data_IF_976393722392
#
_entry.id   IF_976393722392
#
_cell.length_a   1.000
_cell.length_b   1.000
_cell.length_c   1.000
_cell.angle_alpha   90.00
_cell.angle_beta   90.00
_cell.angle_gamma   90.00
#
_symmetry.space_group_name_H-M   'P 1'
#
loop_
_entity.id
_entity.type
_entity.pdbx_description
1 polymer ?
#
# COMPACT_ATOMS: atom_id res chain seq x y z
N UNK A 1 17.71 65.66 -35.19
CA UNK A 1 17.21 64.43 -34.76
C UNK A 1 17.87 63.24 -36.15
N UNK A 2 18.51 62.02 -35.37
CA UNK A 2 18.87 61.42 -36.13
C UNK A 2 18.33 59.44 -35.75
N UNK A 3 18.45 58.82 -35.92
CA UNK A 3 17.86 57.86 -35.71
C UNK A 3 18.89 57.25 -34.54
N UNK A 4 18.91 56.26 -34.03
CA UNK A 4 19.71 55.40 -32.99
C UNK A 4 19.46 54.18 -33.97
N UNK A 5 21.00 53.47 -33.55
CA UNK A 5 21.29 51.79 -33.91
C UNK A 5 20.54 50.92 -32.94
N UNK A 6 20.12 49.50 -33.40
CA UNK A 6 19.74 48.28 -32.44
C UNK A 6 20.59 47.26 -33.09
N UNK A 7 21.26 46.53 -32.23
CA UNK A 7 21.74 45.45 -32.63
C UNK A 7 21.11 44.32 -31.87
N UNK A 8 20.41 43.40 -32.52
CA UNK A 8 19.83 42.70 -32.10
C UNK A 8 20.84 40.86 -31.61
N UNK A 9 21.25 41.05 -30.17
CA UNK A 9 21.66 39.76 -29.48
C UNK A 9 20.90 38.38 -29.83
N UNK A 10 20.81 37.74 -30.40
CA UNK A 10 20.28 36.18 -30.40
C UNK A 10 21.06 35.20 -29.34
N UNK A 11 19.81 35.59 -28.18
CA UNK A 11 20.24 34.29 -27.40
C UNK A 11 20.18 32.64 -28.36
N UNK A 12 20.81 32.35 -27.91
CA UNK A 12 21.17 30.64 -28.44
C UNK A 12 20.71 30.33 -26.71
N UNK A 13 19.52 29.83 -26.50
CA UNK A 13 19.11 28.55 -25.15
C UNK A 13 19.36 27.63 -25.81
N UNK A 14 20.94 27.06 -25.36
CA UNK A 14 21.32 25.55 -25.33
C UNK A 14 19.83 24.70 -24.38
N UNK A 15 19.31 24.33 -25.29
CA UNK A 15 18.12 23.21 -24.78
C UNK A 15 19.11 21.61 -24.38
N UNK A 16 19.29 21.70 -23.01
CA UNK A 16 20.00 20.61 -22.49
C UNK A 16 19.10 19.71 -22.48
N UNK A 17 19.08 18.58 -23.33
CA UNK A 17 18.55 17.58 -23.13
C UNK A 17 18.78 16.59 -22.36
N UNK A 18 18.44 16.67 -20.99
CA UNK A 18 18.86 15.81 -20.15
C UNK A 18 18.14 14.20 -20.89
N UNK A 19 19.42 13.15 -21.13
CA UNK A 19 18.91 11.64 -21.26
C UNK A 19 18.00 11.87 -20.67
N UNK A 20 16.55 11.39 -21.04
CA UNK A 20 15.21 10.90 -19.97
C UNK A 20 15.17 9.52 -19.11
N UNK A 21 15.89 9.94 -18.27
CA UNK A 21 16.31 9.18 -17.45
C UNK A 21 14.68 8.20 -16.85
N UNK A 22 15.07 7.29 -16.58
CA UNK A 22 13.51 6.03 -16.01
C UNK A 22 12.54 6.78 -15.38
N UNK A 23 11.34 7.41 -15.59
CA UNK A 23 10.50 8.40 -14.74
C UNK A 23 10.52 8.35 -13.19
N UNK A 24 9.95 6.43 -13.29
CA UNK A 24 10.39 5.60 -12.27
C UNK A 24 11.21 5.91 -11.10
N UNK A 25 12.49 5.71 -11.47
CA UNK A 25 13.50 6.04 -10.32
C UNK A 25 13.93 7.05 -9.37
N UNK A 26 14.04 7.09 -8.10
CA UNK A 26 13.78 7.78 -7.01
C UNK A 26 12.84 7.18 -5.93
N UNK A 27 13.14 7.98 -4.95
CA UNK A 27 12.40 8.26 -3.80
C UNK A 27 10.80 9.01 -3.66
N UNK A 28 9.74 8.43 -3.32
CA UNK A 28 8.41 8.77 -3.20
C UNK A 28 7.84 8.37 -1.77
N UNK A 29 7.34 8.85 -1.32
CA UNK A 29 6.94 9.39 -0.45
C UNK A 29 5.34 9.51 -0.23
N UNK A 30 4.56 8.59 0.40
CA UNK A 30 2.62 8.84 0.43
C UNK A 30 2.36 9.70 0.94
N UNK A 31 1.28 9.97 -0.01
CA UNK A 31 0.47 11.00 0.16
C UNK A 31 -0.82 10.94 0.46
N UNK A 32 -0.97 11.11 2.12
CA UNK A 32 -2.56 10.38 2.37
C UNK A 32 -3.32 11.78 1.84
N UNK A 33 -2.95 12.89 1.82
CA UNK A 33 -4.48 14.09 1.80
C UNK A 33 -4.46 14.23 0.58
N UNK A 34 -3.79 13.44 -0.80
CA UNK A 34 -4.16 13.18 -1.94
C UNK A 34 -4.79 12.09 -2.47
N UNK A 35 -4.65 10.95 -1.64
CA UNK A 35 -4.72 9.17 -1.84
C UNK A 35 -6.32 9.26 -1.71
N UNK A 36 -6.72 8.70 -2.26
CA UNK A 36 -7.87 8.19 -1.45
C UNK A 36 -8.57 6.54 -1.92
N UNK A 37 -7.90 5.93 -1.49
CA UNK A 37 -7.94 4.40 -1.13
C UNK A 37 -9.54 3.82 -0.49
N UNK A 38 -9.83 3.10 -1.34
CA UNK A 38 -11.20 2.57 -0.99
C UNK A 38 -10.78 1.22 -0.01
N UNK A 39 -11.97 1.37 1.27
CA UNK A 39 -11.59 0.13 1.85
C UNK A 39 -12.33 -1.31 1.12
N UNK A 40 -11.71 -2.28 2.24
CA UNK A 40 -12.17 -3.34 1.58
C UNK A 40 -13.39 -4.17 1.38
N UNK A 41 -14.22 -4.81 0.65
CA UNK A 41 -15.52 -5.51 1.76
C UNK A 41 -15.01 -7.13 1.91
N UNK A 42 -15.35 -7.13 2.80
CA UNK A 42 -14.78 -8.69 4.05
C UNK A 42 -16.17 -8.64 4.53
N UNK A 43 -16.29 -10.37 4.60
CA UNK A 43 -17.46 -10.83 5.30
C UNK A 43 -16.98 -11.97 6.12
N UNK A 44 -17.90 -11.67 7.08
CA UNK A 44 -17.85 -13.06 8.37
C UNK A 44 -19.04 -14.01 8.15
N UNK A 45 -18.30 -15.40 8.02
CA UNK A 45 -19.65 -16.32 8.16
C UNK A 45 -19.85 -16.88 9.52
N UNK A 46 -20.79 -17.10 10.45
CA UNK A 46 -20.91 -17.87 11.47
C UNK A 46 -20.81 -19.00 11.05
N UNK A 47 -20.00 -20.14 11.79
CA UNK A 47 -19.77 -21.35 11.44
C UNK A 47 -20.43 -22.62 12.86
N UNK A 48 -20.97 -21.21 14.19
CA UNK A 48 -21.94 -22.13 14.84
C UNK A 48 -20.86 -21.82 15.88
N UNK A 49 -21.08 -22.33 17.09
CA UNK A 49 -19.98 -22.27 18.57
C UNK A 49 -19.20 -21.58 18.78
N UNK A 50 -19.39 -20.34 18.28
CA UNK A 50 -18.26 -19.08 18.51
C UNK A 50 -17.48 -19.02 17.01
N UNK A 51 -17.59 -20.14 16.05
CA UNK A 51 -16.18 -19.98 14.98
C UNK A 51 -16.97 -19.17 14.11
N UNK A 52 -16.50 -18.49 13.28
CA UNK A 52 -16.24 -17.65 12.43
C UNK A 52 -15.51 -18.42 11.25
N UNK A 53 -16.02 -17.54 10.16
CA UNK A 53 -15.18 -17.51 8.41
C UNK A 53 -14.96 -16.08 8.12
N UNK A 54 -13.83 -15.82 7.65
CA UNK A 54 -13.65 -14.48 7.11
C UNK A 54 -13.48 -14.96 5.88
N UNK A 55 -13.15 -13.62 4.96
CA UNK A 55 -13.41 -14.08 3.00
C UNK A 55 -13.16 -12.14 3.00
N UNK A 56 -11.93 -12.12 2.35
CA UNK A 56 -11.81 -10.69 1.52
C UNK A 56 -12.47 -11.04 0.20
N UNK A 57 -13.07 -11.89 -0.29
CA UNK A 57 -13.95 -11.83 -1.46
C UNK A 57 -12.66 -12.44 -2.77
N UNK A 58 -11.47 -12.72 -2.40
CA UNK A 58 -10.11 -12.69 -3.07
C UNK A 58 -9.37 -13.59 -2.74
N UNK A 59 -8.15 -13.90 -2.24
CA UNK A 59 -7.13 -14.58 -2.25
C UNK A 59 -6.73 -15.34 -0.60
N UNK A 60 -7.90 -14.29 0.20
CA UNK A 60 -7.47 -14.14 1.57
C UNK A 60 -8.85 -14.92 2.07
N UNK A 61 -8.89 -16.13 3.21
CA UNK A 61 -10.23 -16.54 3.77
C UNK A 61 -9.05 -17.28 4.76
N UNK A 62 -9.90 -17.36 6.09
CA UNK A 62 -9.75 -18.28 7.30
C UNK A 62 -10.44 -18.79 8.37
N UNK A 63 -10.83 -19.60 9.19
CA UNK A 63 -11.50 -19.68 10.11
C UNK A 63 -10.88 -19.15 11.17
N UNK A 64 -11.65 -18.75 12.85
CA UNK A 64 -11.39 -18.48 13.90
C UNK A 64 -12.44 -18.46 14.51
N UNK A 65 -11.47 -18.53 16.02
CA UNK A 65 -12.85 -18.52 16.86
C UNK A 65 -12.38 -16.92 17.56
N UNK A 66 -13.88 -16.60 17.95
CA UNK A 66 -13.97 -15.38 19.34
C UNK A 66 -13.43 -16.20 20.80
N UNK A 67 -12.23 -16.73 21.17
CA UNK A 67 -12.02 -17.46 22.59
C UNK A 67 -10.53 -16.56 22.47
N UNK A 68 -9.99 -15.47 22.42
CA UNK A 68 -8.76 -14.95 22.00
C UNK A 68 -7.66 -15.60 22.08
N UNK A 69 -7.67 -16.86 21.62
CA UNK A 69 -6.62 -17.98 20.86
C UNK A 69 -5.97 -17.32 19.50
N UNK A 70 -4.56 -17.64 19.06
CA UNK A 70 -4.24 -17.60 18.06
C UNK A 70 -5.11 -18.49 16.96
N UNK A 71 -5.77 -18.38 15.83
CA UNK A 71 -5.93 -18.96 15.03
C UNK A 71 -5.02 -18.51 13.75
N UNK A 72 -4.64 -19.82 12.89
CA UNK A 72 -3.79 -19.41 11.53
C UNK A 72 -4.22 -18.56 10.56
N UNK A 73 -3.77 -17.63 10.10
CA UNK A 73 -4.66 -16.97 8.94
C UNK A 73 -3.85 -17.56 7.49
N UNK A 74 -2.90 -17.14 7.32
CA UNK A 74 -2.19 -17.29 6.05
C UNK A 74 -0.45 -17.10 5.88
N UNK A 75 0.06 -18.02 5.59
CA UNK A 75 1.86 -18.35 5.77
C UNK A 75 1.71 -18.69 7.29
N UNK A 76 2.78 -17.72 8.12
CA UNK A 76 3.47 -17.30 9.54
C UNK A 76 2.54 -16.41 9.98
N UNK A 77 1.44 -16.41 9.56
CA UNK A 77 0.47 -15.54 10.09
C UNK A 77 -0.62 -15.61 11.26
N UNK A 78 -1.01 -15.47 12.29
CA UNK A 78 -2.17 -15.25 13.08
C UNK A 78 -2.87 -13.82 13.25
N UNK A 79 -4.54 -14.54 13.17
CA UNK A 79 -5.03 -13.69 13.94
C UNK A 79 -5.77 -14.24 15.58
N UNK A 80 -5.63 -13.31 16.68
CA UNK A 80 -6.59 -13.58 17.71
C UNK A 80 -7.63 -12.41 17.82
N UNK A 81 -9.15 -12.65 18.43
CA UNK A 81 -10.10 -12.51 18.26
C UNK A 81 -10.80 -12.63 19.93
N UNK A 82 -10.61 -11.48 20.49
CA UNK A 82 -11.43 -11.37 21.94
C UNK A 82 -12.40 -10.99 22.61
N UNK A 83 -13.60 -11.11 22.76
CA UNK A 83 -14.87 -10.13 23.10
C UNK A 83 -14.43 -9.66 24.61
N UNK A 84 -14.88 -8.32 23.83
CA UNK A 84 -14.45 -7.29 25.35
C UNK A 84 -16.15 -6.85 26.21
N UNK A 85 -16.91 -6.70 24.84
CA UNK A 85 -18.72 -6.48 24.92
C UNK A 85 -19.24 -7.11 23.91
N UNK A 86 -20.46 -7.11 24.42
CA UNK A 86 -21.56 -7.18 23.70
C UNK A 86 -20.75 -5.95 22.23
N UNK A 87 -20.81 -6.70 21.00
CA UNK A 87 -20.83 -5.65 20.00
C UNK A 87 -19.28 -5.03 20.01
N UNK A 88 -18.09 -5.81 21.03
CA UNK A 88 -16.97 -4.83 21.01
C UNK A 88 -15.86 -6.04 21.30
N UNK A 89 -14.89 -6.26 20.09
CA UNK A 89 -13.73 -6.65 20.24
C UNK A 89 -12.33 -6.32 20.37
N UNK A 90 -11.11 -7.14 20.58
CA UNK A 90 -9.87 -6.86 20.30
C UNK A 90 -9.58 -7.59 19.59
N UNK A 91 -8.57 -7.71 18.65
CA UNK A 91 -8.11 -8.34 17.55
C UNK A 91 -6.57 -7.87 17.83
N UNK A 92 -6.02 -9.17 17.34
CA UNK A 92 -4.18 -9.10 17.46
C UNK A 92 -4.23 -9.76 16.20
N UNK A 93 -2.93 -9.09 15.15
CA UNK A 93 -2.52 -9.78 14.24
C UNK A 93 -0.95 -10.23 14.58
N UNK A 94 -0.44 -11.06 14.26
CA UNK A 94 0.96 -11.63 14.56
C UNK A 94 1.51 -11.93 12.78
N UNK A 95 2.57 -12.15 13.08
CA UNK A 95 3.45 -12.25 12.06
C UNK A 95 4.84 -13.15 12.67
N UNK A 96 5.25 -14.60 12.28
CA UNK A 96 6.09 -14.93 12.89
C UNK A 96 6.00 -15.25 14.74
N UNK A 97 4.97 -14.98 14.97
CA UNK A 97 4.36 -15.39 16.21
C UNK A 97 4.54 -13.78 17.12
N UNK A 98 5.24 -12.72 16.53
CA UNK A 98 5.12 -11.66 16.97
C UNK A 98 4.27 -10.93 16.67
N UNK A 99 3.11 -9.80 17.83
CA UNK A 99 2.09 -8.93 17.05
C UNK A 99 2.76 -8.09 16.69
N UNK A 100 2.19 -7.92 15.42
CA UNK A 100 2.38 -6.42 14.70
C UNK A 100 1.52 -5.49 14.97
N UNK A 101 0.52 -5.96 14.99
CA UNK A 101 -0.99 -5.20 14.92
C UNK A 101 -2.04 -5.51 16.07
N UNK A 102 -2.42 -4.21 17.43
CA UNK A 102 -3.70 -4.84 17.34
C UNK A 102 -4.64 -3.44 17.43
N UNK A 103 -6.32 -4.22 17.16
CA UNK A 103 -6.92 -3.21 17.05
C UNK A 103 -8.69 -3.33 17.99
N UNK A 104 -8.98 -2.63 18.49
CA UNK A 104 -10.18 -2.41 18.52
C UNK A 104 -11.47 -2.31 17.54
N UNK A 105 -12.66 -3.36 17.61
CA UNK A 105 -13.68 -3.28 16.85
C UNK A 105 -14.95 -3.07 17.50
N UNK A 106 -15.64 -2.06 17.09
CA UNK A 106 -17.14 -1.53 17.50
C UNK A 106 -18.01 -1.39 16.49
N UNK A 107 -18.70 -2.44 17.02
CA UNK A 107 -20.01 -2.58 16.43
C UNK A 107 -21.29 -1.88 17.13
N UNK A 108 -22.09 -0.52 16.12
CA UNK A 108 -23.23 0.21 16.63
C UNK A 108 -24.30 -0.30 17.14
N UNK A 109 -24.90 0.03 17.51
CA UNK A 109 -26.01 -0.12 18.72
C UNK A 109 -27.35 -0.95 17.56
N UNK A 110 -27.72 -0.38 16.14
CA UNK A 110 -28.13 -0.79 15.29
C UNK A 110 -27.80 -1.80 14.44
N UNK A 111 -26.61 -2.12 14.60
CA UNK A 111 -25.88 -3.63 14.29
C UNK A 111 -25.11 -2.85 12.18
N UNK A 112 -25.35 -1.70 12.25
CA UNK A 112 -25.07 -1.29 11.04
C UNK A 112 -24.02 -0.90 10.62
N UNK A 113 -23.18 -0.30 11.31
CA UNK A 113 -21.77 0.47 11.14
C UNK A 113 -20.66 -0.89 12.30
N UNK A 114 -19.56 -1.17 11.23
CA UNK A 114 -18.50 -1.36 11.90
C UNK A 114 -17.23 -0.84 12.20
N UNK A 115 -16.47 -0.20 13.40
CA UNK A 115 -15.37 0.59 13.45
C UNK A 115 -14.49 0.19 13.36
N UNK A 116 -13.12 0.25 13.13
CA UNK A 116 -12.07 -0.66 13.86
C UNK A 116 -10.75 0.45 13.99
N UNK A 117 -10.05 0.63 14.91
CA UNK A 117 -9.05 1.16 15.32
C UNK A 117 -8.20 0.52 15.57
N UNK A 118 -6.70 0.97 14.80
CA UNK A 118 -5.72 0.22 15.21
C UNK A 118 -4.75 0.91 14.92
N UNK A 119 -3.43 -0.03 15.74
CA UNK A 119 -1.95 0.37 16.31
C UNK A 119 -1.12 -0.68 16.04
N UNK A 120 -0.13 -0.21 15.56
CA UNK A 120 1.00 -1.03 15.48
C UNK A 120 2.23 -1.06 14.88
N UNK A 121 3.14 -1.68 14.20
CA UNK A 121 4.63 -1.27 14.21
C UNK A 121 4.72 -2.18 12.43
N UNK A 122 5.20 -1.42 11.59
CA UNK A 122 5.75 -2.04 10.27
C UNK A 122 7.04 -2.50 10.69
N UNK A 123 7.59 -3.71 9.37
CA UNK A 123 8.63 -4.54 10.05
C UNK A 123 10.38 -3.61 9.97
N UNK A 124 10.04 -2.43 10.07
CA UNK A 124 11.15 -1.76 10.26
C UNK A 124 10.55 -1.02 11.44
N UNK A 125 9.99 -1.53 12.40
CA UNK A 125 10.09 -1.11 13.82
C UNK A 125 8.88 0.67 13.57
N UNK A 126 8.51 1.15 12.82
CA UNK A 126 8.49 1.96 12.39
C UNK A 126 6.59 1.89 13.20
N UNK A 127 5.86 2.65 13.92
CA UNK A 127 4.47 2.87 14.64
C UNK A 127 3.65 3.43 13.30
N UNK A 128 2.52 2.94 13.95
CA UNK A 128 1.19 3.72 12.85
C UNK A 128 -0.39 3.36 13.20
N UNK A 129 -0.78 4.06 12.68
CA UNK A 129 -2.50 4.27 12.99
C UNK A 129 -3.12 4.05 12.11
N UNK A 130 -3.90 3.44 12.34
CA UNK A 130 -5.25 4.06 11.02
C UNK A 130 -6.54 3.19 11.65
N UNK A 131 -7.62 3.78 11.43
CA UNK A 131 -9.02 3.70 11.50
C UNK A 131 -9.91 3.80 10.28
N UNK A 132 -10.65 2.53 10.21
CA UNK A 132 -11.40 1.73 9.17
C UNK A 132 -13.01 2.21 9.83
N UNK A 133 -13.83 2.20 8.77
CA UNK A 133 -15.18 2.21 8.37
C UNK A 133 -15.74 1.24 8.04
N UNK A 134 -16.70 0.27 8.03
CA UNK A 134 -17.57 -0.43 7.65
C UNK A 134 -19.03 -0.14 7.64
N UNK A 135 -19.84 -0.15 6.64
CA UNK A 135 -21.13 -0.60 6.70
C UNK A 135 -21.88 -2.01 6.20
N UNK A 136 -22.63 -2.38 6.78
CA UNK A 136 -23.47 -3.83 6.68
C UNK A 136 -23.74 -3.74 5.26
N UNK A 137 -23.96 -4.90 4.84
CA UNK A 137 -24.43 -4.76 3.61
C UNK A 137 -25.42 -6.38 3.45
N UNK A 138 -26.66 -6.03 3.17
CA UNK A 138 -27.54 -7.41 3.51
C UNK A 138 -28.15 -7.54 5.03
N UNK A 139 -28.41 -8.98 4.97
CA UNK A 139 -28.73 -9.52 6.35
C UNK A 139 -27.92 -9.98 7.30
N UNK A 140 -27.74 -10.35 8.50
CA UNK A 140 -26.77 -10.68 9.17
C UNK A 140 -27.15 -9.63 10.92
N UNK A 141 -26.31 -10.85 11.90
CA UNK A 141 -26.44 -10.11 13.15
C UNK A 141 -25.10 -10.49 13.94
N UNK A 142 -24.24 -9.22 15.13
CA UNK A 142 -23.34 -9.27 15.49
C UNK A 142 -22.22 -9.28 14.32
N UNK A 143 -21.28 -9.74 15.02
CA UNK A 143 -20.13 -9.53 13.55
C UNK A 143 -20.50 -10.37 11.79
N UNK A 144 -21.29 -11.15 12.20
CA UNK A 144 -21.78 -12.62 11.06
C UNK A 144 -22.20 -11.25 10.29
N UNK A 145 -21.69 -11.15 8.51
CA UNK A 145 -22.37 -10.34 7.43
C UNK A 145 -21.38 -10.09 6.33
N UNK A 146 -22.13 -9.58 6.00
CA UNK A 146 -20.90 -8.74 5.05
C UNK A 146 -21.24 -7.07 4.75
N UNK A 147 -19.33 -6.63 5.10
CA UNK A 147 -19.35 -5.48 5.61
C UNK A 147 -18.41 -4.55 4.08
N UNK A 148 -18.94 -3.69 4.01
CA UNK A 148 -18.30 -2.90 2.85
C UNK A 148 -17.47 -1.65 3.52
N UNK A 149 -16.10 -1.77 3.30
CA UNK A 149 -15.68 -0.69 3.77
C UNK A 149 -15.86 0.65 2.95
N UNK A 150 -16.19 1.94 4.21
CA UNK A 150 -16.34 3.15 3.27
C UNK A 150 -15.23 4.11 3.50
N UNK A 151 -14.50 4.00 4.34
CA UNK A 151 -13.33 5.13 4.50
C UNK A 151 -12.07 4.15 5.16
N UNK A 152 -10.56 4.19 4.87
CA UNK A 152 -9.68 4.27 5.23
C UNK A 152 -8.94 5.41 5.83
N UNK A 153 -8.81 5.99 7.36
CA UNK A 153 -7.80 6.90 7.46
C UNK A 153 -6.75 6.24 7.27
N UNK A 154 -6.21 7.46 5.90
CA UNK A 154 -4.59 6.93 6.01
C UNK A 154 -3.40 7.85 6.35
N UNK A 155 -4.21 9.17 7.35
CA UNK A 155 -3.51 10.24 7.55
C UNK A 155 -2.17 10.32 8.14
N UNK A 156 -1.82 9.03 8.80
CA UNK A 156 -0.27 8.57 9.69
C UNK A 156 0.22 7.28 8.77
N UNK A 157 -0.03 6.61 8.07
CA UNK A 157 0.32 5.60 7.01
C UNK A 157 1.73 5.76 6.91
N UNK A 158 2.93 5.95 7.39
CA UNK A 158 4.45 5.37 6.70
C UNK A 158 4.68 4.97 5.50
N UNK A 159 4.59 5.08 4.30
CA UNK A 159 4.56 4.22 3.37
C UNK A 159 5.43 5.40 2.19
N UNK A 160 5.76 4.06 1.17
CA UNK A 160 6.76 4.79 0.04
C UNK A 160 7.23 3.89 -0.77
N UNK A 161 8.21 4.14 -1.71
CA UNK A 161 8.91 3.40 -2.54
C UNK A 161 10.31 4.09 -2.72
N UNK A 162 11.46 3.37 -3.05
CA UNK A 162 12.92 4.17 -3.04
C UNK A 162 12.60 2.76 -4.76
N UNK A 163 12.89 3.21 -5.95
CA UNK A 163 12.94 2.84 -6.87
C UNK A 163 14.26 3.06 -7.59
N UNK A 164 15.05 2.01 -7.90
CA UNK A 164 16.31 2.10 -8.54
C UNK A 164 16.65 1.29 -9.93
N UNK A 165 17.83 1.37 -10.59
CA UNK A 165 17.65 0.92 -11.93
C UNK A 165 19.46 1.22 -12.01
N UNK A 166 19.80 -0.32 -12.13
CA UNK A 166 21.07 -0.59 -12.53
C UNK A 166 21.62 -0.49 -14.05
N UNK A 167 22.97 -0.54 -14.57
CA UNK A 167 23.44 -0.16 -15.35
C UNK A 167 23.03 -1.04 -16.91
N UNK A 168 21.88 -2.19 -16.15
CA UNK A 168 21.66 -3.28 -16.98
C UNK A 168 20.64 -3.28 -17.42
N UNK A 169 19.88 -2.25 -16.50
CA UNK A 169 18.11 -1.45 -16.78
C UNK A 169 17.71 -2.47 -15.73
N UNK A 170 17.99 -3.39 -15.11
CA UNK A 170 17.25 -3.80 -13.95
C UNK A 170 16.61 -3.23 -12.59
N UNK A 171 15.23 -3.09 -12.14
CA UNK A 171 15.22 -2.13 -11.58
C UNK A 171 14.83 -3.18 -9.79
N UNK A 172 15.60 -2.27 -9.24
CA UNK A 172 14.70 -2.32 -7.81
C UNK A 172 13.77 -1.58 -7.49
N UNK A 173 12.42 -2.33 -6.91
CA UNK A 173 11.37 -1.35 -6.55
C UNK A 173 11.70 -1.97 -4.62
N UNK A 174 12.20 -1.12 -4.22
CA UNK A 174 11.93 -1.50 -2.54
C UNK A 174 10.80 -0.57 -1.90
N UNK A 175 9.84 -1.60 -1.09
CA UNK A 175 8.97 -0.70 0.11
C UNK A 175 9.95 -0.71 1.06
N UNK A 176 10.88 0.40 1.96
CA UNK A 176 11.60 0.10 2.87
C UNK A 176 10.60 0.13 4.12
N UNK A 177 9.73 0.60 4.71
CA UNK A 177 9.14 0.29 5.35
C UNK A 177 8.22 -1.35 6.13
N UNK A 178 8.24 -1.74 4.77
CA UNK A 178 8.12 -3.40 4.83
C UNK A 178 9.42 -4.34 4.80
N UNK A 179 10.66 -3.93 4.75
CA UNK A 179 12.06 -4.06 4.29
C UNK A 179 11.80 -5.45 3.10
N UNK A 180 10.65 -4.82 1.98
CA UNK A 180 10.38 -5.74 1.38
C UNK A 180 10.92 -5.19 -0.33
N UNK A 181 11.02 -5.82 -1.14
CA UNK A 181 11.44 -5.57 -2.61
C UNK A 181 11.14 -6.30 -3.73
N UNK A 182 11.02 -5.87 -5.35
CA UNK A 182 10.73 -6.74 -5.94
C UNK A 182 12.09 -5.95 -6.84
N UNK A 183 13.04 -7.48 -7.65
CA UNK A 183 13.71 -7.00 -8.52
C UNK A 183 13.59 -7.61 -9.74
N UNK A 184 13.76 -7.15 -10.98
CA UNK A 184 13.71 -7.75 -12.60
C UNK A 184 13.37 -6.90 -13.24
N UNK A 185 12.29 -6.68 -14.33
CA UNK A 185 12.59 -5.87 -15.43
C UNK A 185 11.25 -5.58 -15.45
N UNK A 186 10.55 -3.83 -16.22
CA UNK A 186 9.40 -3.62 -16.23
C UNK A 186 8.73 -4.45 -18.00
N UNK A 187 9.22 -5.74 -17.91
CA UNK A 187 8.98 -6.33 -19.52
C UNK A 187 7.36 -7.29 -19.26
N UNK A 188 6.91 -7.43 -18.00
CA UNK A 188 5.32 -8.14 -17.79
C UNK A 188 6.13 -9.80 -17.17
N UNK A 189 7.46 -9.82 -17.42
CA UNK A 189 7.76 -11.17 -16.73
C UNK A 189 7.52 -10.82 -14.83
N UNK A 190 7.13 -12.01 -14.35
CA UNK A 190 7.67 -12.64 -12.99
C UNK A 190 8.15 -11.72 -12.34
N UNK A 191 8.46 -11.03 -11.13
CA UNK A 191 9.44 -10.46 -9.98
C UNK A 191 9.13 -10.93 -8.61
N UNK A 192 9.85 -11.53 -8.04
CA UNK A 192 9.76 -12.14 -6.99
C UNK A 192 9.66 -10.83 -6.03
N UNK A 193 8.72 -10.86 -5.10
CA UNK A 193 7.97 -9.96 -3.51
C UNK A 193 8.95 -10.83 -2.96
N UNK A 194 10.39 -10.39 -2.21
CA UNK A 194 11.03 -10.77 -1.14
C UNK A 194 11.23 -9.64 -0.16
N UNK A 195 11.62 -10.31 1.06
CA UNK A 195 11.41 -9.76 2.66
C UNK A 195 10.98 -10.94 3.63
N UNK A 196 11.35 -10.37 4.89
CA UNK A 196 10.89 -10.92 5.84
C UNK A 196 9.65 -11.15 5.98
N UNK A 197 8.90 -10.14 5.90
CA UNK A 197 7.13 -10.10 6.30
C UNK A 197 6.26 -10.65 4.36
N UNK A 198 7.06 -10.71 3.40
CA UNK A 198 6.36 -11.12 2.13
C UNK A 198 5.84 -12.03 1.94
N UNK A 199 4.81 -12.49 1.83
CA UNK A 199 3.93 -13.40 1.32
C UNK A 199 4.15 -14.41 0.95
N UNK A 200 4.46 -15.55 0.97
CA UNK A 200 4.86 -16.52 0.25
C UNK A 200 4.21 -16.86 -0.88
N UNK A 201 5.07 -17.25 -1.93
CA UNK A 201 4.72 -16.82 -3.57
C UNK A 201 4.20 -16.01 -4.21
N UNK A 202 4.23 -14.91 -3.29
CA UNK A 202 3.82 -13.57 -3.99
C UNK A 202 5.01 -12.88 -5.22
N UNK A 203 4.28 -12.70 -6.22
CA UNK A 203 4.88 -12.03 -7.55
C UNK A 203 4.43 -11.06 -8.23
N UNK A 204 5.26 -10.22 -8.82
CA UNK A 204 4.44 -9.18 -9.54
C UNK A 204 4.89 -9.33 -10.98
N UNK A 205 3.82 -9.00 -11.95
CA UNK A 205 4.02 -8.93 -13.28
C UNK A 205 3.91 -7.49 -13.61
N UNK A 206 5.19 -7.01 -14.12
CA UNK A 206 5.34 -5.25 -14.24
C UNK A 206 5.34 -5.09 -15.98
N UNK A 207 4.76 -4.16 -16.72
CA UNK A 207 4.90 -4.16 -17.90
C UNK A 207 4.73 -2.56 -18.03
N UNK A 208 5.78 -2.27 -18.99
CA UNK A 208 5.90 -1.16 -19.35
C UNK A 208 4.86 -0.26 -20.16
N UNK A 209 3.76 0.51 -20.13
CA UNK A 209 2.70 0.90 -21.21
C UNK A 209 3.28 1.92 -21.98
N UNK A 210 3.81 3.08 -21.44
CA UNK A 210 4.63 4.32 -22.16
C UNK A 210 5.75 4.40 -21.15
N UNK A 211 6.57 5.77 -21.70
CA UNK A 211 7.30 6.61 -20.98
C UNK A 211 7.40 6.79 -19.54
N UNK A 212 6.15 7.06 -19.12
CA UNK A 212 5.58 7.42 -17.90
C UNK A 212 4.50 6.54 -17.12
N UNK A 213 3.58 5.70 -17.99
CA UNK A 213 3.16 4.83 -17.90
C UNK A 213 3.39 3.12 -17.46
N UNK A 214 2.64 2.31 -16.60
CA UNK A 214 3.16 0.90 -16.14
C UNK A 214 1.61 0.20 -15.45
N UNK A 215 2.07 -0.93 -15.89
CA UNK A 215 0.96 -1.79 -15.40
C UNK A 215 1.37 -2.89 -14.63
N UNK A 216 0.78 -3.17 -13.60
CA UNK A 216 1.15 -4.45 -12.97
C UNK A 216 -0.16 -5.46 -12.85
N UNK A 217 0.56 -6.51 -12.05
CA UNK A 217 -0.38 -7.87 -12.16
C UNK A 217 0.67 -8.39 -10.60
N UNK A 218 -0.27 -8.28 -9.21
CA UNK A 218 -0.16 -8.95 -8.59
C UNK A 218 -0.65 -10.11 -8.23
N UNK A 219 0.50 -11.40 -7.91
CA UNK A 219 -0.08 -12.85 -7.97
C UNK A 219 0.54 -13.17 -6.38
N UNK A 220 -0.72 -14.16 -5.91
CA UNK A 220 -0.08 -14.79 -4.71
C UNK A 220 -0.56 -16.53 -5.48
N UNK A 221 0.84 -16.84 -5.32
CA UNK A 221 0.28 -18.82 -5.56
C UNK A 221 -0.21 -18.95 -7.00
N UNK A 222 0.15 -18.01 -7.72
CA UNK A 222 -0.44 -18.06 -9.13
C UNK A 222 -1.48 -17.36 -9.76
N UNK A 223 -2.27 -17.07 -8.36
CA UNK A 223 -3.77 -16.80 -8.41
C UNK A 223 -3.65 -14.82 -8.37
N UNK A 224 -4.02 -14.39 -9.77
CA UNK A 224 -4.32 -12.72 -9.32
C UNK A 224 -5.15 -12.28 -8.28
N UNK A 225 -4.39 -11.88 -7.44
CA UNK A 225 -5.07 -11.04 -6.56
C UNK A 225 -5.43 -9.25 -6.31
N UNK A 226 -4.84 -8.55 -7.30
CA UNK A 226 -4.60 -7.44 -7.23
C UNK A 226 -4.00 -6.78 -9.05
N UNK A 227 -4.83 -5.74 -9.05
CA UNK A 227 -4.59 -5.39 -10.50
C UNK A 227 -4.05 -3.70 -10.59
N UNK A 228 -3.29 -3.32 -11.01
CA UNK A 228 -2.89 -1.84 -10.95
C UNK A 228 -2.44 -1.09 -12.18
N UNK A 229 -2.56 -0.03 -12.32
CA UNK A 229 -1.66 0.96 -12.87
C UNK A 229 -0.63 1.97 -12.17
N UNK A 230 0.59 2.43 -12.64
CA UNK A 230 0.74 3.46 -12.35
C UNK A 230 1.58 4.40 -13.18
N UNK A 231 1.37 5.77 -12.64
CA UNK A 231 1.57 7.23 -13.86
C UNK A 231 2.39 7.88 -13.42
N UNK A 232 3.81 8.34 -13.73
CA UNK A 232 4.19 9.42 -13.34
C UNK A 232 3.93 10.58 -13.94
N UNK A 233 3.75 12.04 -13.08
CA UNK A 233 3.43 13.08 -13.70
C UNK A 233 4.60 13.58 -14.84
N UNK A 234 4.30 14.69 -16.07
CA UNK A 234 5.11 14.90 -16.66
C UNK A 234 6.73 16.09 -16.18
N UNK A 235 6.33 16.76 -14.53
CA UNK A 235 7.13 17.25 -13.94
C UNK A 235 7.87 15.88 -13.30
N UNK A 236 7.74 14.85 -13.15
CA UNK A 236 8.20 13.71 -12.75
C UNK A 236 8.01 14.05 -11.06
N UNK A 237 6.95 14.46 -10.36
CA UNK A 237 6.50 15.12 -9.17
C UNK A 237 5.55 13.95 -8.46
N UNK A 238 4.78 13.20 -9.39
CA UNK A 238 4.07 13.05 -8.41
C UNK A 238 3.91 11.74 -9.10
N UNK A 239 3.76 10.50 -8.78
CA UNK A 239 3.50 9.24 -8.91
C UNK A 239 2.12 8.88 -8.27
N UNK A 240 1.40 7.86 -9.41
CA UNK A 240 -0.03 7.75 -9.13
C UNK A 240 -0.45 6.65 -8.93
N UNK A 241 -0.58 5.83 -8.33
CA UNK A 241 -0.86 4.37 -8.16
C UNK A 241 -2.80 4.14 -8.46
N UNK A 242 -3.44 3.42 -9.48
CA UNK A 242 -4.55 2.69 -9.23
C UNK A 242 -4.48 1.62 -9.34
N UNK A 243 -5.09 1.02 -8.45
CA UNK A 243 -5.24 -0.36 -8.37
C UNK A 243 -6.65 -0.94 -7.83
N UNK A 244 -7.42 -2.27 -7.90
CA UNK A 244 -8.15 -2.63 -7.91
C UNK A 244 -8.14 -4.40 -7.85
N UNK A 245 -9.46 -4.80 -7.82
CA UNK A 245 -8.91 -6.37 -7.45
C UNK A 245 -9.72 -7.18 -8.47
N UNK A 246 -9.42 -8.20 -9.27
CA UNK A 246 -10.36 -8.57 -9.99
C UNK A 246 -12.00 -8.81 -10.04
N UNK A 247 -12.46 -8.61 -11.10
CA UNK A 247 -13.56 -8.03 -11.23
C UNK A 247 -14.38 -7.19 -10.45
N UNK A 248 -13.47 -5.96 -10.09
CA UNK A 248 -14.05 -4.86 -9.56
C UNK A 248 -13.09 -3.44 -10.07
N UNK A 249 -13.20 -3.67 -11.52
CA UNK A 249 -12.79 -2.72 -12.09
C UNK A 249 -13.34 -0.95 -11.90
N UNK A 250 -13.97 -0.92 -11.71
CA UNK A 250 -14.73 0.24 -11.02
C UNK A 250 -14.50 0.48 -9.63
N UNK A 251 -14.10 -0.19 -8.52
CA UNK A 251 -13.89 0.26 -7.42
C UNK A 251 -12.58 0.43 -6.94
N UNK A 252 -11.69 1.30 -7.98
CA UNK A 252 -10.52 1.03 -7.58
C UNK A 252 -10.35 2.44 -6.63
N UNK A 253 -8.50 1.69 -5.97
CA UNK A 253 -7.84 2.50 -5.16
C UNK A 253 -6.89 4.00 -5.50
N UNK A 254 -6.67 4.78 -5.31
CA UNK A 254 -5.93 5.84 -5.96
C UNK A 254 -4.98 6.01 -4.76
N UNK A 255 -3.61 5.75 -4.70
CA UNK A 255 -2.73 5.65 -4.16
C UNK A 255 -2.16 6.96 -5.21
N UNK A 256 -1.26 8.08 -4.21
CA UNK A 256 -0.84 8.92 -4.92
C UNK A 256 0.85 9.41 -3.44
N UNK A 257 2.02 9.73 -4.52
CA UNK A 257 3.28 9.62 -3.86
C UNK A 257 3.80 11.15 -4.14
N UNK A 258 4.14 11.51 -3.68
CA UNK A 258 5.14 12.66 -3.76
C UNK A 258 6.83 12.41 -4.00
N UNK A 259 7.26 13.08 -4.79
CA UNK A 259 8.80 12.91 -5.01
C UNK A 259 9.16 13.02 -3.88
N UNK A 260 10.02 12.38 -3.49
CA UNK A 260 10.60 12.65 -1.88
C UNK A 260 11.91 13.15 -2.44
N UNK A 261 13.15 14.23 -1.98
CA UNK A 261 14.12 14.61 -2.18
C UNK A 261 15.23 13.90 -0.65
N UNK A 262 15.93 13.33 -0.63
CA UNK A 262 17.02 12.69 0.58
C UNK A 262 17.76 14.24 0.59
N UNK A 263 17.90 14.68 1.82
CA UNK A 263 19.48 15.62 2.22
C UNK A 263 20.06 15.32 1.75
N UNK A 264 21.57 15.88 0.97
CA UNK A 264 23.01 16.45 1.06
C UNK A 264 23.27 15.14 1.67
N UNK A 265 24.28 14.66 1.49
CA UNK A 265 25.62 13.76 2.59
C UNK A 265 26.27 14.73 3.52
N UNK A 266 26.11 14.48 4.77
CA UNK A 266 26.63 15.21 5.84
C UNK A 266 25.86 16.24 6.69
N UNK A 267 24.59 16.36 5.67
CA UNK A 267 23.53 17.12 6.21
C UNK A 267 22.80 16.60 7.27
N UNK A 268 22.17 16.64 8.67
CA UNK A 268 21.26 16.39 9.56
C UNK A 268 19.98 16.48 8.83
N UNK A 269 19.07 14.79 8.79
CA UNK A 269 17.95 14.92 8.58
C UNK A 269 16.82 15.61 9.24
N UNK A 270 15.81 16.53 8.72
CA UNK A 270 14.73 17.00 9.37
C UNK A 270 14.36 16.33 10.23
N UNK A 271 13.89 16.32 11.81
CA UNK A 271 12.94 15.98 12.62
C UNK A 271 11.44 15.68 11.89
N UNK A 272 11.17 14.47 11.77
CA UNK A 272 10.24 13.56 11.24
C UNK A 272 10.28 13.31 10.17
N UNK A 273 11.48 13.55 9.14
CA UNK A 273 11.32 13.25 7.69
C UNK A 273 11.58 11.66 7.68
N UNK A 274 10.91 11.01 6.32
CA UNK A 274 11.25 9.62 6.25
C UNK A 274 13.02 9.11 6.32
N UNK A 275 13.28 9.23 6.76
CA UNK A 275 14.92 8.63 6.56
C UNK A 275 14.96 7.27 5.81
N UNK A 276 14.07 6.37 6.10
CA UNK A 276 13.90 5.35 5.43
C UNK A 276 13.42 5.43 3.89
N UNK A 277 13.07 6.17 3.03
CA UNK A 277 13.25 6.38 2.26
C UNK A 277 14.66 6.80 1.24
N UNK A 278 15.67 7.09 2.24
CA UNK A 278 17.05 7.36 1.88
C UNK A 278 17.42 6.22 1.60
N UNK A 279 18.13 6.03 0.45
CA UNK A 279 19.07 4.98 0.58
C UNK A 279 20.62 5.25 1.81
N UNK A 280 20.56 3.82 2.07
CA UNK A 280 21.92 4.09 3.18
C UNK A 280 22.83 4.56 2.91
N UNK A 281 23.89 5.35 2.26
CA UNK A 281 24.99 6.17 2.38
C UNK A 281 26.27 5.50 3.41
#
# INVERSE_FOLDING_TARGET
>A
MKPGKWIALALLTFSATALAGNPFVGSWKFDPARSRLKAETVRYTDLGGGRMHYSNGATVQYDFAVDGKDHKTVDDRAVSWKQLAPGRWETRTKIAGKTTETAIRTLSSDGQALTVKAEGFLPDGTPYKHDKRYARVGAGRGLAGTWRGEAMDTNNMPDGYVISEDASGNITWAIPTDKQSLVGRFDGRDMKLTGPSAPSDTVFAVTRVSERKIAYVMKTRGKPGQYGTVTISADGQTFTEESWLPGREEDKSTGVLSRYRCPPPGRPMPAGDPAWLCAKR
#
